data_IF_984567497421
#
_entry.id   IF_984567497421
#
_cell.length_a   1.000
_cell.length_b   1.000
_cell.length_c   1.000
_cell.angle_alpha   90.00
_cell.angle_beta   90.00
_cell.angle_gamma   90.00
#
_symmetry.space_group_name_H-M   'P 1'
#
loop_
_entity.id
_entity.type
_entity.pdbx_description
1 polymer ?
#
# COMPACT_ATOMS: atom_id res chain seq x y z
N UNK A 1 2.21 -15.05 -22.77
CA UNK A 1 2.46 -16.81 -21.48
C UNK A 1 2.28 -16.07 -20.13
N UNK A 2 2.60 -15.21 -19.89
CA UNK A 2 2.79 -14.69 -18.23
C UNK A 2 1.42 -14.53 -17.91
N UNK A 3 0.55 -13.16 -18.47
CA UNK A 3 -0.79 -12.55 -18.62
C UNK A 3 -2.27 -13.68 -18.33
N UNK A 4 -1.47 -14.65 -19.22
CA UNK A 4 -2.83 -16.12 -19.73
C UNK A 4 -3.02 -16.79 -18.06
N UNK A 5 -1.46 -17.58 -18.06
CA UNK A 5 -1.59 -18.02 -16.59
C UNK A 5 -2.05 -17.30 -15.44
N UNK A 6 -1.90 -15.89 -14.62
CA UNK A 6 -2.39 -15.15 -14.33
C UNK A 6 -4.21 -14.97 -14.40
N UNK A 7 -4.56 -14.86 -15.57
CA UNK A 7 -6.21 -15.28 -15.56
C UNK A 7 -6.11 -16.33 -15.40
N UNK A 8 -5.98 -17.59 -16.26
CA UNK A 8 -6.32 -19.01 -15.35
C UNK A 8 -6.41 -19.11 -13.97
N UNK A 9 -5.64 -18.80 -13.12
CA UNK A 9 -4.98 -18.58 -11.78
C UNK A 9 -6.24 -17.78 -11.38
N UNK A 10 -6.51 -16.73 -11.81
CA UNK A 10 -7.58 -16.00 -11.07
C UNK A 10 -8.97 -16.21 -11.54
N UNK A 11 -9.31 -16.95 -12.59
CA UNK A 11 -10.37 -17.71 -12.70
C UNK A 11 -11.32 -18.78 -11.39
N UNK A 12 -9.53 -19.64 -11.26
CA UNK A 12 -9.49 -20.23 -10.31
C UNK A 12 -9.91 -20.11 -9.27
N UNK A 13 -9.21 -19.35 -8.29
CA UNK A 13 -8.85 -18.85 -6.92
C UNK A 13 -9.69 -17.32 -6.70
N UNK A 14 -9.91 -16.78 -7.59
CA UNK A 14 -10.43 -15.43 -7.46
C UNK A 14 -9.13 -13.99 -7.23
N UNK A 15 -9.84 -13.20 -7.91
CA UNK A 15 -8.75 -12.34 -8.16
C UNK A 15 -8.37 -11.70 -6.32
N UNK A 16 -9.08 -11.93 -5.40
CA UNK A 16 -8.74 -11.20 -4.16
C UNK A 16 -7.71 -12.47 -3.04
N UNK A 17 -8.00 -13.34 -3.34
CA UNK A 17 -7.26 -14.61 -3.27
C UNK A 17 -5.86 -14.57 -4.08
N UNK A 18 -6.00 -14.31 -4.91
CA UNK A 18 -4.73 -13.88 -5.96
C UNK A 18 -3.88 -13.25 -5.51
N UNK A 19 -4.36 -12.22 -5.52
CA UNK A 19 -3.62 -11.14 -4.73
C UNK A 19 -2.72 -11.51 -3.49
N UNK A 20 -3.60 -11.42 -2.31
CA UNK A 20 -2.59 -11.88 -1.28
C UNK A 20 -2.61 -13.03 -1.14
N UNK A 21 -2.53 -14.57 -1.96
CA UNK A 21 -1.71 -15.43 -1.81
C UNK A 21 -0.57 -15.76 -2.83
N UNK A 22 -1.29 -15.42 -4.13
CA UNK A 22 0.03 -15.34 -4.75
C UNK A 22 1.22 -14.80 -5.35
N UNK A 23 0.55 -13.42 -5.56
CA UNK A 23 0.85 -11.70 -6.05
C UNK A 23 2.16 -11.43 -4.34
N UNK A 24 1.23 -11.49 -3.17
CA UNK A 24 2.43 -11.21 -2.04
C UNK A 24 3.46 -12.45 -1.75
N UNK A 25 3.33 -13.82 -1.99
CA UNK A 25 3.91 -14.59 -1.90
C UNK A 25 5.51 -14.64 -3.16
N UNK A 26 5.41 -14.46 -4.19
CA UNK A 26 5.78 -14.14 -5.44
C UNK A 26 7.04 -13.02 -5.01
N UNK A 27 6.42 -12.14 -4.15
CA UNK A 27 7.21 -10.75 -4.23
C UNK A 27 8.12 -11.13 -3.41
N UNK A 28 7.38 -11.79 -1.85
CA UNK A 28 8.42 -12.27 -0.43
C UNK A 28 10.11 -13.26 -0.80
N UNK A 29 9.13 -14.04 -1.99
CA UNK A 29 10.11 -14.80 -2.35
C UNK A 29 11.33 -14.60 -2.92
N UNK A 30 11.06 -13.16 -4.23
CA UNK A 30 11.55 -12.84 -4.92
C UNK A 30 12.49 -12.01 -3.77
N UNK A 31 12.45 -11.10 -3.06
CA UNK A 31 13.28 -10.30 -2.07
C UNK A 31 13.87 -10.97 -1.66
N UNK A 32 13.11 -12.23 -0.58
CA UNK A 32 14.18 -13.25 0.02
C UNK A 32 15.56 -13.88 -1.12
N UNK A 33 15.36 -14.10 -2.06
CA UNK A 33 16.17 -14.76 -2.93
C UNK A 33 17.36 -13.29 -3.76
N UNK A 34 16.95 -12.40 -3.90
CA UNK A 34 17.88 -11.18 -4.31
C UNK A 34 18.56 -11.01 -2.79
N UNK A 35 18.06 -11.20 -1.40
CA UNK A 35 19.03 -10.91 -0.22
C UNK A 35 19.65 -12.00 -0.47
N UNK A 36 19.74 -13.24 -0.35
CA UNK A 36 20.52 -14.50 -0.12
C UNK A 36 21.45 -14.60 -1.42
N UNK A 37 21.56 -13.45 -2.39
CA UNK A 37 22.14 -13.48 -3.54
C UNK A 37 22.44 -14.49 -4.68
N UNK A 38 20.94 -15.32 -4.58
CA UNK A 38 20.68 -16.30 -5.61
C UNK A 38 20.35 -15.74 -6.80
N UNK A 39 19.63 -14.56 -6.70
CA UNK A 39 18.98 -13.69 -7.76
C UNK A 39 19.71 -12.29 -8.28
N UNK A 40 19.98 -11.75 -9.16
CA UNK A 40 20.91 -10.53 -9.15
C UNK A 40 19.82 -9.29 -9.26
N UNK A 41 20.10 -8.16 -8.82
CA UNK A 41 19.15 -7.02 -8.70
C UNK A 41 18.57 -6.68 -10.30
N UNK A 42 19.28 -6.73 -11.24
CA UNK A 42 18.53 -7.00 -12.64
C UNK A 42 17.26 -7.51 -12.74
N UNK A 43 17.47 -9.25 -12.37
CA UNK A 43 16.52 -10.11 -12.54
C UNK A 43 15.11 -9.52 -11.34
N UNK A 44 15.25 -9.51 -10.11
CA UNK A 44 14.51 -9.06 -9.04
C UNK A 44 13.57 -7.62 -9.32
N UNK A 45 14.33 -6.62 -10.31
CA UNK A 45 13.31 -5.74 -10.82
C UNK A 45 12.69 -6.20 -12.16
N UNK A 46 13.33 -7.12 -13.12
CA UNK A 46 12.26 -7.68 -14.18
C UNK A 46 11.29 -8.28 -13.75
N UNK A 47 11.15 -8.85 -12.59
CA UNK A 47 10.36 -10.14 -11.53
C UNK A 47 9.39 -8.64 -11.02
N UNK A 48 10.16 -7.53 -10.50
CA UNK A 48 9.26 -6.75 -9.77
C UNK A 48 8.16 -6.09 -11.32
N UNK A 49 8.81 -5.38 -12.02
CA UNK A 49 7.62 -4.97 -13.42
C UNK A 49 6.99 -5.95 -13.54
N UNK A 50 7.24 -7.10 -14.03
CA UNK A 50 6.30 -8.08 -14.18
C UNK A 50 4.78 -7.77 -13.37
N UNK A 51 4.93 -8.34 -12.35
CA UNK A 51 3.77 -8.40 -10.99
C UNK A 51 3.04 -6.75 -10.99
N UNK A 52 4.17 -6.23 -11.24
CA UNK A 52 3.29 -4.83 -11.34
C UNK A 52 2.82 -4.55 -12.44
N UNK A 53 2.63 -5.11 -13.53
CA UNK A 53 1.95 -4.95 -15.24
C UNK A 53 0.77 -5.89 -14.35
N UNK A 54 1.07 -6.86 -13.61
CA UNK A 54 -0.25 -7.72 -13.80
C UNK A 54 -1.48 -7.31 -12.61
N UNK A 55 -0.76 -6.56 -11.39
CA UNK A 55 -1.76 -6.30 -10.85
C UNK A 55 -2.35 -4.74 -11.37
N UNK A 56 -1.75 -4.09 -11.88
CA UNK A 56 -1.94 -2.67 -12.75
C UNK A 56 -2.76 -3.13 -13.52
N UNK A 57 -3.15 -3.78 -14.45
CA UNK A 57 -4.12 -4.40 -15.40
C UNK A 57 -5.29 -5.42 -15.20
N UNK A 58 -5.32 -5.60 -13.86
CA UNK A 58 -6.45 -6.43 -12.82
C UNK A 58 -7.06 -5.54 -11.93
N UNK A 59 -6.02 -4.59 -11.67
CA UNK A 59 -6.64 -3.15 -11.08
C UNK A 59 -7.63 -2.33 -11.90
N UNK A 60 -7.38 -2.39 -13.26
CA UNK A 60 -7.61 -1.27 -14.14
C UNK A 60 -9.39 -2.04 -14.93
N UNK A 61 -9.14 -3.46 -14.45
CA UNK A 61 -10.77 -4.23 -14.58
C UNK A 61 -11.77 -3.88 -13.40
N UNK A 62 -11.14 -3.90 -12.05
CA UNK A 62 -12.39 -3.89 -11.01
C UNK A 62 -12.93 -2.19 -11.52
N UNK A 63 -14.39 -2.62 -11.73
CA UNK A 63 -15.36 -1.49 -11.82
C UNK A 63 -16.05 -1.30 -10.39
N UNK A 64 -15.69 -0.01 -9.66
CA UNK A 64 -16.50 0.34 -8.61
C UNK A 64 -18.19 0.60 -9.07
N UNK A 65 -19.03 -0.62 -8.89
CA UNK A 65 -20.32 0.24 -9.25
C UNK A 65 -21.05 0.11 -7.59
N UNK A 66 -22.31 0.94 -7.81
CA UNK A 66 -23.46 1.07 -7.16
C UNK A 66 -22.75 2.22 -5.63
N UNK A 67 -23.26 1.80 -4.58
CA UNK A 67 -23.16 2.36 -3.38
C UNK A 67 -21.19 2.29 -3.04
N UNK A 68 -20.70 3.21 -2.42
CA UNK A 68 -18.96 4.00 -2.29
C UNK A 68 -19.11 3.24 -0.79
N UNK A 69 -18.24 2.51 -0.55
CA UNK A 69 -18.15 2.81 1.42
C UNK A 69 -17.65 3.69 1.80
N UNK A 70 -16.61 4.23 1.22
CA UNK A 70 -16.18 5.89 1.50
C UNK A 70 -14.90 5.88 0.52
N UNK A 71 -13.90 7.26 0.88
CA UNK A 71 -12.76 7.47 -0.24
C UNK A 71 -11.85 6.84 0.64
N UNK A 72 -10.42 6.79 0.60
CA UNK A 72 -9.72 5.67 1.16
C UNK A 72 -8.32 6.33 0.04
N UNK A 73 -7.37 7.32 0.65
CA UNK A 73 -6.45 7.24 0.50
C UNK A 73 -5.38 6.36 0.97
N UNK A 74 -4.06 6.07 -0.24
CA UNK A 74 -2.88 5.54 -0.04
C UNK A 74 -1.69 5.65 -0.64
N UNK A 75 -0.82 6.08 0.22
CA UNK A 75 0.71 7.00 0.20
C UNK A 75 2.00 6.04 0.98
N UNK A 76 3.17 6.53 0.57
CA UNK A 76 4.54 5.97 1.01
C UNK A 76 5.20 7.64 1.43
N UNK A 77 5.91 7.00 2.49
CA UNK A 77 6.24 8.34 2.75
C UNK A 77 7.73 8.53 1.97
N UNK A 78 7.95 10.12 1.94
CA UNK A 78 8.85 10.69 0.71
C UNK A 78 10.15 9.62 1.35
N UNK A 79 10.63 9.08 -0.13
CA UNK A 79 12.08 8.87 0.07
C UNK A 79 11.16 6.86 -0.46
N UNK A 80 10.16 6.48 0.16
CA UNK A 80 10.14 5.05 0.26
C UNK A 80 9.39 5.32 -1.35
N UNK A 81 10.04 4.23 -2.36
CA UNK A 81 9.09 3.99 -3.51
C UNK A 81 8.53 2.16 -4.09
N UNK A 82 8.70 1.66 -2.82
CA UNK A 82 7.87 0.78 -3.09
C UNK A 82 6.52 0.53 -3.17
N UNK A 83 6.28 0.50 -4.01
CA UNK A 83 5.08 0.72 -4.38
C UNK A 83 3.70 -0.18 -4.57
N UNK A 84 4.50 -1.51 -4.48
CA UNK A 84 3.48 -3.08 -4.88
C UNK A 84 2.57 -3.07 -4.13
N UNK A 85 2.96 -2.77 -2.71
CA UNK A 85 2.02 -3.38 -1.52
C UNK A 85 0.65 -2.04 -1.74
N UNK A 86 0.60 -1.00 -2.22
CA UNK A 86 0.02 0.01 -2.36
C UNK A 86 -0.93 -0.28 -3.65
N UNK A 87 -0.17 -0.97 -4.96
CA UNK A 87 -1.31 -1.83 -5.72
C UNK A 87 -1.96 -2.78 -5.25
N UNK A 88 -1.23 -3.67 -5.05
CA UNK A 88 -2.43 -4.95 -4.37
C UNK A 88 -3.49 -4.28 -3.20
N UNK A 89 -3.48 -3.68 -2.59
CA UNK A 89 -3.94 -2.80 -1.21
C UNK A 89 -5.15 -2.32 -1.94
N UNK A 90 -5.21 -1.02 -2.88
CA UNK A 90 -5.75 -0.24 -4.11
C UNK A 90 -6.65 -1.49 -4.83
N UNK A 91 -6.13 -2.65 -5.31
CA UNK A 91 -7.29 -3.27 -5.83
C UNK A 91 -8.08 -4.60 -4.67
N UNK A 92 -7.58 -4.27 -3.58
CA UNK A 92 -8.63 -5.35 -2.82
C UNK A 92 -9.36 -4.36 -1.95
N UNK A 93 -9.32 -2.70 -1.82
CA UNK A 93 -9.81 -2.04 -2.13
C UNK A 93 -10.86 -1.81 -2.81
N UNK A 94 -11.07 -1.28 -3.95
CA UNK A 94 -11.83 -1.70 -4.96
C UNK A 94 -12.52 -2.61 -5.37
N UNK A 95 -11.97 -3.54 -4.96
CA UNK A 95 -13.05 -4.99 -4.70
C UNK A 95 -13.88 -4.57 -3.39
N UNK A 96 -13.69 -4.15 -2.18
CA UNK A 96 -14.83 -3.66 -1.18
C UNK A 96 -15.41 -2.35 -1.70
N UNK A 97 -15.77 -2.33 -3.40
CA UNK A 97 -16.20 -0.58 -3.23
C UNK A 97 -15.51 0.88 -2.57
N UNK A 98 -14.75 0.58 -2.00
CA UNK A 98 -13.84 1.83 -1.86
C UNK A 98 -13.39 2.46 -3.08
N UNK A 99 -13.37 4.00 -3.32
CA UNK A 99 -12.80 4.88 -4.38
C UNK A 99 -11.60 5.32 -3.75
N UNK A 100 -10.27 4.49 -3.61
CA UNK A 100 -9.07 4.35 -3.57
C UNK A 100 -8.01 5.86 -4.71
N UNK A 101 -7.58 6.81 -4.10
CA UNK A 101 -6.54 7.48 -4.52
C UNK A 101 -5.28 6.82 -4.24
N UNK A 102 -4.35 6.14 -4.76
CA UNK A 102 -3.39 6.07 -4.25
C UNK A 102 -2.22 7.04 -5.08
N UNK A 103 -1.31 7.71 -4.25
CA UNK A 103 -0.82 8.93 -4.53
C UNK A 103 0.68 8.08 -4.86
N UNK A 104 0.97 6.56 -4.54
CA UNK A 104 2.36 6.25 -4.84
C UNK A 104 3.39 6.65 -3.83
N UNK A 105 4.73 6.27 -4.47
CA UNK A 105 5.50 6.21 -3.79
C UNK A 105 6.60 7.30 -4.57
N UNK A 106 7.93 7.98 -4.07
CA UNK A 106 8.67 8.70 -4.98
C UNK A 106 10.16 8.46 -4.32
N UNK A 107 11.29 8.78 -5.37
CA UNK A 107 12.49 8.24 -5.07
C UNK A 107 13.68 9.35 -4.31
N UNK A 108 12.79 10.68 -4.22
CA UNK A 108 13.59 12.00 -3.80
C UNK A 108 13.92 11.50 -2.13
N UNK A 109 15.00 11.66 -2.17
CA UNK A 109 16.10 11.15 -1.20
C UNK A 109 16.52 12.73 -0.14
N UNK A 110 16.84 12.82 0.79
CA UNK A 110 17.10 13.89 1.39
C UNK A 110 16.23 15.19 1.71
N UNK A 111 16.82 16.66 1.17
CA UNK A 111 16.47 17.68 1.30
C UNK A 111 14.83 17.92 0.69
N UNK A 112 14.63 16.75 -0.18
CA UNK A 112 12.92 17.00 -0.90
C UNK A 112 12.00 16.42 0.10
N UNK A 113 12.72 15.59 0.91
CA UNK A 113 11.65 14.07 1.68
C UNK A 113 10.86 15.40 2.63
N UNK A 114 10.89 16.51 2.79
CA UNK A 114 10.34 17.62 3.91
C UNK A 114 9.10 17.92 2.43
N UNK A 115 9.55 18.29 1.66
CA UNK A 115 8.70 19.22 0.75
C UNK A 115 7.24 17.83 -0.16
N UNK A 116 8.03 16.25 0.22
CA UNK A 116 7.09 15.35 -0.48
C UNK A 116 6.06 14.93 0.53
N UNK A 117 6.85 15.04 2.25
CA UNK A 117 6.06 14.81 3.11
C UNK A 117 4.78 15.65 3.21
N UNK A 118 5.33 17.11 2.79
CA UNK A 118 4.19 18.62 3.17
C UNK A 118 3.36 18.34 2.14
N UNK A 119 3.84 17.90 0.84
CA UNK A 119 2.65 17.57 -0.45
C UNK A 119 1.57 16.47 -0.11
N UNK A 120 2.03 15.45 -0.09
CA UNK A 120 1.54 14.33 0.80
C UNK A 120 0.59 14.68 1.83
N UNK A 121 0.70 16.03 2.80
CA UNK A 121 -0.76 15.63 3.65
C UNK A 121 -1.32 16.48 3.66
N UNK A 122 -0.78 18.05 2.73
CA UNK A 122 -1.76 18.68 1.95
C UNK A 122 -2.61 18.13 1.30
N UNK A 123 -2.28 17.43 0.06
CA UNK A 123 -3.27 16.66 -0.77
C UNK A 123 -4.12 15.70 0.02
N UNK A 124 -3.43 14.61 0.60
CA UNK A 124 -4.45 13.97 1.54
C UNK A 124 -5.71 15.21 2.79
N UNK A 125 -5.46 16.11 2.83
CA UNK A 125 -6.29 17.10 3.97
C UNK A 125 -7.84 17.26 2.88
N UNK A 126 -6.82 18.18 1.81
CA UNK A 126 -7.66 18.24 0.81
C UNK A 126 -8.83 17.20 0.10
N UNK A 127 -8.12 16.09 -0.22
CA UNK A 127 -8.96 15.04 -0.11
C UNK A 127 -10.24 14.43 0.72
N UNK A 128 -10.01 15.10 2.05
CA UNK A 128 -10.86 14.74 3.15
C UNK A 128 -11.17 12.86 3.08
N UNK A 129 -10.50 12.24 2.88
CA UNK A 129 -10.62 10.96 2.80
C UNK A 129 -10.97 10.16 3.84
N UNK A 130 -12.19 8.98 4.26
CA UNK A 130 -12.57 8.52 5.49
C UNK A 130 -11.51 7.54 5.99
N UNK A 131 -10.73 7.12 5.06
CA UNK A 131 -9.36 6.21 5.50
C UNK A 131 -8.06 6.74 5.13
N UNK A 132 -6.74 7.05 5.54
CA UNK A 132 -5.56 6.69 5.09
C UNK A 132 -4.86 5.40 5.66
N UNK A 133 -4.29 5.24 4.29
CA UNK A 133 -3.16 4.19 4.54
C UNK A 133 -1.62 4.68 4.28
N UNK A 134 -0.61 4.53 5.26
CA UNK A 134 0.61 4.86 5.03
C UNK A 134 1.33 3.42 4.97
N UNK A 135 1.79 3.33 4.23
CA UNK A 135 2.52 2.09 3.81
C UNK A 135 4.11 2.64 3.62
N UNK A 136 4.79 1.89 4.42
CA UNK A 136 5.99 1.39 4.51
C UNK A 136 6.80 0.33 4.63
N UNK A 137 7.82 0.38 3.42
CA UNK A 137 8.22 -1.17 3.32
C UNK A 137 9.98 -0.82 3.71
N UNK A 138 10.83 0.16 4.09
CA UNK A 138 12.10 0.21 4.73
C UNK A 138 12.21 0.67 6.05
N UNK A 139 12.47 -0.13 7.03
CA UNK A 139 12.23 0.99 8.39
C UNK A 139 13.09 1.97 8.60
N UNK A 140 13.77 2.64 7.40
CA UNK A 140 14.58 4.02 7.90
C UNK A 140 13.65 5.55 7.64
N UNK A 141 12.32 5.00 6.61
CA UNK A 141 11.43 5.71 6.69
C UNK A 141 10.23 5.53 7.11
N UNK A 142 9.91 4.81 8.08
CA UNK A 142 8.99 4.93 9.65
C UNK A 142 8.89 6.25 9.76
N UNK A 143 10.30 7.01 10.31
CA UNK A 143 10.11 8.06 11.37
C UNK A 143 9.21 9.45 10.33
N UNK A 144 9.55 9.51 9.43
CA UNK A 144 8.57 9.99 7.85
C UNK A 144 7.29 9.82 8.20
N UNK A 145 7.02 8.23 7.84
CA UNK A 145 5.53 8.14 7.84
C UNK A 145 4.69 8.52 9.47
N UNK A 146 5.64 8.13 10.78
CA UNK A 146 4.90 8.89 11.79
C UNK A 146 4.61 9.73 11.50
N UNK A 147 5.45 11.18 11.04
CA UNK A 147 5.21 12.11 10.85
C UNK A 147 4.17 12.63 10.35
N UNK A 148 3.80 12.07 9.24
CA UNK A 148 2.84 12.29 8.23
C UNK A 148 1.32 11.61 8.82
N UNK A 149 1.41 10.35 9.27
CA UNK A 149 0.40 9.91 10.30
C UNK A 149 -0.03 10.86 11.43
N UNK A 150 0.81 11.28 12.17
CA UNK A 150 0.70 12.20 13.30
C UNK A 150 0.15 13.54 13.02
N UNK A 151 0.12 14.24 11.50
CA UNK A 151 -0.36 15.56 11.02
C UNK A 151 -1.41 15.45 10.71
N UNK A 152 -1.60 14.46 9.68
CA UNK A 152 -3.34 13.79 9.17
C UNK A 152 -3.67 13.56 10.24
N UNK A 153 -3.87 12.89 11.64
CA UNK A 153 -4.78 12.40 12.69
C UNK A 153 -4.90 13.74 13.49
N UNK A 154 -4.01 14.86 13.30
CA UNK A 154 -4.50 16.02 14.07
C UNK A 154 -5.75 16.47 13.13
N UNK A 155 -5.55 17.01 11.93
CA UNK A 155 -5.86 17.81 10.29
C UNK A 155 -7.34 17.07 10.22
N UNK A 156 -7.67 15.76 10.86
CA UNK A 156 -8.58 15.21 10.05
C UNK A 156 -9.26 14.13 11.35
N UNK A 157 -9.73 14.82 11.83
CA UNK A 157 -10.74 13.95 13.08
C UNK A 157 -11.44 13.25 13.28
N UNK A 158 -12.16 12.56 11.38
CA UNK A 158 -13.05 11.52 11.34
C UNK A 158 -12.29 10.87 10.35
N UNK A 159 -10.88 10.97 10.31
CA UNK A 159 -10.50 10.01 9.26
C UNK A 159 -9.86 9.15 9.79
N UNK A 160 -9.84 7.28 10.05
CA UNK A 160 -8.99 7.17 10.09
C UNK A 160 -7.46 6.68 9.50
N UNK A 161 -6.02 6.96 10.47
CA UNK A 161 -5.38 6.40 9.44
C UNK A 161 -4.68 5.41 10.38
N UNK A 162 -3.93 4.78 9.12
CA UNK A 162 -3.26 3.61 9.13
C UNK A 162 -2.14 3.76 8.72
N UNK A 163 -1.06 2.95 9.75
CA UNK A 163 0.61 2.61 9.42
C UNK A 163 0.34 1.34 9.03
N UNK A 164 1.13 0.57 7.95
CA UNK A 164 1.26 -0.48 7.71
C UNK A 164 2.61 -0.91 7.10
N UNK A 165 3.08 -1.84 6.45
CA UNK A 165 4.29 -2.38 5.78
C UNK A 165 5.35 -2.66 6.45
N UNK A 166 6.47 -3.75 5.99
CA UNK A 166 7.25 -4.39 6.47
C UNK A 166 8.09 -3.55 6.98
N UNK A 167 8.61 -2.53 6.93
CA UNK A 167 8.97 -1.16 7.89
C UNK A 167 8.56 -1.01 8.98
N UNK A 168 7.57 -1.48 9.37
CA UNK A 168 6.58 -1.52 10.73
C UNK A 168 6.88 -2.61 11.83
N UNK A 169 7.93 -3.88 11.17
CA UNK A 169 8.25 -4.46 12.04
C UNK A 169 8.79 -4.17 13.58
N UNK A 170 7.83 -4.59 14.33
CA UNK A 170 8.81 -4.10 16.19
C UNK A 170 8.01 -2.75 16.23
N UNK A 171 6.82 -2.20 15.62
CA UNK A 171 5.79 -0.98 16.06
C UNK A 171 5.20 -2.11 17.13
N UNK A 172 5.08 -1.39 18.04
CA UNK A 172 3.51 -1.47 18.99
C UNK A 172 2.67 -0.43 18.89
N UNK A 173 1.23 -0.61 18.95
CA UNK A 173 0.28 -0.19 18.71
C UNK A 173 0.03 0.98 19.98
N UNK A 174 0.63 1.26 21.11
CA UNK A 174 1.02 1.97 22.31
C UNK A 174 2.08 3.21 21.92
N UNK A 175 3.20 2.79 21.05
CA UNK A 175 3.95 3.91 20.14
C UNK A 175 3.12 4.93 19.37
N UNK A 176 2.18 4.45 18.94
CA UNK A 176 0.96 4.93 17.98
C UNK A 176 0.42 6.30 18.80
N UNK A 177 0.47 7.75 18.95
CA UNK A 177 -0.39 8.82 19.08
C UNK A 177 -1.38 8.93 18.66
N UNK A 178 -2.21 9.92 19.28
CA UNK A 178 -3.54 10.59 18.52
C UNK A 178 -4.38 9.26 17.69
N UNK A 179 -4.75 8.12 18.29
CA UNK A 179 -5.67 7.40 17.28
C UNK A 179 -4.71 6.76 15.73
N UNK A 180 -3.80 6.58 15.79
CA UNK A 180 -3.47 5.92 14.53
C UNK A 180 -3.24 4.63 14.67
N UNK A 181 -3.58 3.52 13.76
CA UNK A 181 -3.33 2.10 13.75
C UNK A 181 -2.67 1.45 13.43
N UNK A 182 -2.28 0.71 13.40
CA UNK A 182 -1.34 -0.18 12.75
C UNK A 182 -1.89 -1.23 11.87
N UNK A 183 -1.78 -1.16 10.91
CA UNK A 183 -2.19 -2.27 9.65
C UNK A 183 -1.57 -3.63 9.82
N UNK A 184 -2.64 -4.55 10.26
CA UNK A 184 -2.04 -6.00 9.80
C UNK A 184 -2.79 -6.63 9.35
N UNK A 185 -2.77 -8.09 8.96
CA UNK A 185 -3.31 -8.79 8.01
C UNK A 185 -4.88 -8.91 8.42
N UNK A 186 -5.68 -8.58 9.27
CA UNK A 186 -6.73 -8.82 9.21
C UNK A 186 -7.54 -7.00 9.44
N UNK A 187 -6.80 -6.02 9.14
CA UNK A 187 -7.30 -5.02 8.93
C UNK A 187 -8.06 -4.57 7.56
N UNK A 188 -8.12 -5.36 7.05
CA UNK A 188 -8.94 -5.38 5.70
C UNK A 188 -10.31 -6.07 5.71
N UNK A 189 -9.92 -6.95 6.86
CA UNK A 189 -11.61 -7.91 7.20
C UNK A 189 -11.82 -7.13 8.33
N UNK A 190 -11.54 -6.24 8.66
CA UNK A 190 -12.43 -5.14 9.79
C UNK A 190 -12.89 -4.04 9.61
N UNK A 191 -12.60 -3.60 8.16
CA UNK A 191 -13.18 -2.14 7.30
C UNK A 191 -14.93 -2.15 7.28
N UNK A 192 -15.35 -2.95 6.80
CA UNK A 192 -16.54 -3.38 6.91
C UNK A 192 -17.31 -3.08 8.38
N UNK A 193 -16.75 -3.33 9.44
CA UNK A 193 -17.20 -3.26 10.89
C UNK A 193 -16.98 -1.60 11.34
N UNK A 194 -16.18 -0.75 10.55
CA UNK A 194 -15.87 0.60 11.38
C UNK A 194 -16.38 1.22 10.67
#
# INVERSE_FOLDING_TARGET
>A
MANQKCDELIELIGLQRFYIESITNVMAETGKKWYDGEIGIAEEHMITNIMRKVVEINNHKIEVKGLIEGVVVICNPGGDDHTMSNLVLEGLLKIRKYKVVNIGGNWYMDENTKATNTAIINFTIETRPDIVFISVTIARYLFNAKLIAKELSKALSNTKVFLGGLGTQGVFEGELQNGILLANKDTLNTLNNL
#
